data_IF_103608998769
#
_entry.id   IF_103608998769
#
_cell.length_a   1.000
_cell.length_b   1.000
_cell.length_c   1.000
_cell.angle_alpha   90.00
_cell.angle_beta   90.00
_cell.angle_gamma   90.00
#
_symmetry.space_group_name_H-M   'P 1'
#
loop_
_entity.id
_entity.type
_entity.pdbx_description
1 polymer ?
#
# COMPACT_ATOMS: atom_id res chain seq x y z
N UNK A 1 -16.62 0.28 -2.49
CA UNK A 1 -16.30 1.28 -3.34
C UNK A 1 -14.47 1.24 -3.75
N UNK A 2 -14.20 1.29 -5.46
CA UNK A 2 -12.96 1.16 -4.95
C UNK A 2 -11.80 1.72 -5.58
N UNK A 3 -10.64 2.14 -5.28
CA UNK A 3 -9.79 3.27 -5.49
C UNK A 3 -8.42 2.67 -5.93
N UNK A 4 -7.35 3.02 -7.15
CA UNK A 4 -6.55 2.06 -8.10
C UNK A 4 -5.21 3.17 -7.51
N UNK A 5 -4.12 2.85 -7.17
CA UNK A 5 -2.53 3.47 -8.12
C UNK A 5 -2.20 2.74 -8.80
N UNK A 6 -1.71 3.20 -9.60
CA UNK A 6 -0.91 2.16 -10.63
C UNK A 6 0.36 3.43 -10.83
N UNK A 7 1.82 2.80 -10.53
CA UNK A 7 2.63 3.70 -10.73
C UNK A 7 3.87 2.74 -11.50
N UNK A 8 5.23 3.55 -11.48
CA UNK A 8 6.92 2.46 -11.30
C UNK A 8 7.07 3.07 -10.31
N UNK A 9 8.29 2.30 -9.72
CA UNK A 9 8.96 2.71 -8.31
C UNK A 9 10.65 2.35 -8.85
N UNK A 10 11.38 2.93 -9.04
CA UNK A 10 12.85 2.95 -9.48
C UNK A 10 13.71 2.45 -8.34
N UNK A 11 14.61 1.51 -8.67
CA UNK A 11 15.16 0.42 -7.85
C UNK A 11 16.45 0.66 -8.12
N UNK A 12 17.79 0.56 -6.88
CA UNK A 12 18.94 0.64 -7.02
C UNK A 12 19.85 -1.04 -6.03
N UNK A 13 20.94 -1.08 -6.15
CA UNK A 13 21.05 -2.15 -5.43
C UNK A 13 21.11 -2.15 -3.63
N UNK A 14 19.98 -1.33 -2.97
CA UNK A 14 19.53 -1.48 -2.19
C UNK A 14 18.20 -2.36 -1.74
N UNK A 15 18.22 -2.84 -0.40
CA UNK A 15 16.41 -3.42 0.11
C UNK A 15 15.78 -2.21 0.18
N UNK A 16 14.68 -2.87 -0.47
CA UNK A 16 13.59 -2.12 -0.76
C UNK A 16 12.62 -2.52 0.60
N UNK A 17 12.10 -1.84 1.21
CA UNK A 17 10.79 -1.50 2.15
C UNK A 17 9.62 -1.20 1.60
N UNK A 18 7.94 -1.56 2.18
CA UNK A 18 7.07 -1.25 2.28
C UNK A 18 6.16 -1.20 3.83
N UNK A 19 5.95 0.07 3.74
CA UNK A 19 4.82 -0.10 5.10
C UNK A 19 3.91 0.75 4.45
N UNK A 20 2.30 0.18 4.85
CA UNK A 20 1.09 0.10 4.35
C UNK A 20 0.72 1.30 5.74
N UNK A 21 0.23 2.08 5.68
CA UNK A 21 -0.73 2.89 7.23
C UNK A 21 -1.86 3.13 6.59
N UNK A 22 -2.55 2.90 7.40
CA UNK A 22 -4.37 3.60 6.66
C UNK A 22 -4.28 4.62 7.85
N UNK A 23 -5.33 5.67 7.25
CA UNK A 23 -5.11 6.78 8.16
C UNK A 23 -6.40 7.14 9.06
N UNK A 24 -6.63 8.16 9.42
CA UNK A 24 -8.19 8.45 10.06
C UNK A 24 -8.47 7.38 11.54
N UNK A 25 -7.69 6.95 11.56
CA UNK A 25 -7.82 5.97 13.20
C UNK A 25 -8.68 4.72 12.81
N UNK A 26 -8.51 4.55 11.17
CA UNK A 26 -10.02 3.46 10.44
C UNK A 26 -9.31 2.28 10.34
N UNK A 27 -10.03 0.78 10.21
CA UNK A 27 -10.03 -0.33 10.81
C UNK A 27 -9.30 -0.70 9.24
N UNK A 28 -8.33 -1.68 8.89
CA UNK A 28 -8.24 -2.22 8.07
C UNK A 28 -7.66 -3.45 7.99
N UNK A 29 -7.02 -3.84 6.62
CA UNK A 29 -5.79 -4.88 6.48
C UNK A 29 -5.58 -4.80 5.19
N UNK A 30 -4.09 -5.50 5.01
CA UNK A 30 -3.79 -5.55 3.40
C UNK A 30 -3.20 -6.91 2.87
N UNK A 31 -3.02 -6.87 1.85
CA UNK A 31 -2.18 -8.15 1.29
C UNK A 31 -1.06 -7.27 0.25
N UNK A 32 -0.10 -8.40 0.67
CA UNK A 32 1.30 -8.43 -0.42
C UNK A 32 1.69 -8.86 -1.45
N UNK A 33 1.34 -8.53 -2.70
CA UNK A 33 1.76 -9.87 -3.51
C UNK A 33 3.25 -9.20 -4.55
N UNK A 34 4.22 -10.13 -4.73
CA UNK A 34 5.15 -9.62 -5.63
C UNK A 34 5.24 -10.97 -6.93
N UNK A 35 4.33 -10.31 -7.83
CA UNK A 35 4.22 -11.18 -8.89
C UNK A 35 3.02 -12.25 -8.51
N UNK A 36 3.57 -13.19 -8.51
CA UNK A 36 2.59 -14.34 -8.09
C UNK A 36 2.81 -14.73 -6.52
N UNK A 37 4.00 -14.46 -6.26
CA UNK A 37 4.33 -14.64 -4.43
C UNK A 37 3.60 -13.86 -3.23
N UNK A 38 2.91 -14.29 -2.57
CA UNK A 38 2.33 -13.62 -1.43
C UNK A 38 3.41 -13.54 -0.58
N UNK A 39 3.58 -11.83 0.29
CA UNK A 39 4.82 -11.89 0.23
C UNK A 39 4.29 -11.55 2.41
N UNK A 40 2.87 -10.72 1.93
CA UNK A 40 2.71 -11.06 3.76
C UNK A 40 0.63 -10.83 3.55
N UNK A 41 0.32 -10.48 4.64
CA UNK A 41 -1.31 -10.23 5.27
C UNK A 41 -1.71 -9.49 6.49
N UNK A 42 -2.25 -8.67 6.74
CA UNK A 42 -2.50 -8.53 8.12
C UNK A 42 -1.82 -6.83 7.64
N UNK A 43 -1.33 -6.27 9.20
CA UNK A 43 -0.90 -4.87 9.13
C UNK A 43 0.70 -5.51 8.45
N UNK A 44 1.40 -4.01 7.32
CA UNK A 44 2.65 -4.07 6.56
C UNK A 44 3.14 -2.89 7.70
N UNK A 45 4.34 -3.32 8.15
CA UNK A 45 5.19 -2.36 8.88
C UNK A 45 6.39 -3.10 8.27
N UNK A 46 7.21 -2.06 7.40
CA UNK A 46 8.66 -2.33 7.36
C UNK A 46 8.99 -3.84 6.35
N UNK A 47 7.82 -3.55 5.62
CA UNK A 47 8.07 -5.20 4.53
C UNK A 47 9.25 -5.01 3.90
N UNK A 48 9.90 -6.41 3.94
CA UNK A 48 11.11 -5.75 2.72
C UNK A 48 10.64 -7.07 1.44
N UNK A 49 10.37 -6.02 0.76
CA UNK A 49 10.34 -6.44 -0.99
C UNK A 49 11.13 -7.54 -1.26
N UNK A 50 12.33 -6.68 -1.21
CA UNK A 50 13.56 -7.32 -1.62
C UNK A 50 15.18 -6.75 -1.95
N UNK A 51 16.12 -7.50 -2.23
CA UNK A 51 16.75 -6.55 -2.93
C UNK A 51 16.63 -6.14 -4.56
N UNK A 52 16.70 -4.62 -4.76
CA UNK A 52 16.81 -3.76 -5.57
C UNK A 52 16.89 -4.73 -7.12
N UNK A 53 18.12 -5.05 -7.16
CA UNK A 53 18.99 -5.70 -8.20
C UNK A 53 17.92 -7.36 -8.60
N UNK A 54 17.21 -7.89 -7.19
CA UNK A 54 16.65 -8.94 -7.32
C UNK A 54 14.56 -8.43 -7.80
N UNK A 55 14.18 -7.69 -7.37
CA UNK A 55 13.06 -7.08 -7.83
C UNK A 55 12.88 -6.65 -8.60
N UNK A 56 13.93 -6.01 -9.80
CA UNK A 56 13.68 -5.01 -10.82
C UNK A 56 13.13 -5.85 -11.86
N UNK A 57 11.94 -4.79 -12.65
CA UNK A 57 10.79 -5.80 -13.56
C UNK A 57 9.71 -6.44 -12.81
N UNK A 58 9.90 -7.01 -11.86
CA UNK A 58 8.77 -7.35 -10.57
C UNK A 58 7.55 -6.07 -10.68
N UNK A 59 6.53 -6.82 -10.81
CA UNK A 59 5.30 -6.24 -10.40
C UNK A 59 4.81 -6.50 -8.60
N UNK A 60 4.56 -5.17 -7.99
CA UNK A 60 4.44 -5.38 -6.69
C UNK A 60 2.77 -5.15 -6.54
N UNK A 61 1.71 -5.81 -6.30
CA UNK A 61 0.60 -5.46 -5.80
C UNK A 61 0.38 -5.76 -4.29
N UNK A 62 -0.82 -4.12 -4.28
CA UNK A 62 -1.06 -4.33 -2.40
C UNK A 62 -2.58 -4.05 -2.61
N UNK A 63 -3.03 -4.89 -2.15
CA UNK A 63 -4.62 -4.47 -1.87
C UNK A 63 -4.77 -4.47 -0.45
N UNK A 64 -5.80 -3.47 -0.12
CA UNK A 64 -6.28 -3.04 1.22
C UNK A 64 -7.71 -3.23 1.02
N UNK A 65 -8.33 -3.74 2.31
CA UNK A 65 -9.49 -2.76 2.66
C UNK A 65 -9.61 -2.33 3.81
N UNK A 66 -10.44 -1.20 3.64
CA UNK A 66 -10.35 0.01 4.90
C UNK A 66 -11.99 0.02 5.14
N UNK A 67 -12.56 -0.45 6.26
CA UNK A 67 -13.35 0.10 7.10
C UNK A 67 -13.68 1.38 7.81
N UNK A 68 -14.56 2.30 7.33
CA UNK A 68 -15.03 3.33 8.31
C UNK A 68 -15.44 3.27 9.35
N UNK A 69 -14.82 3.84 10.60
CA UNK A 69 -15.45 3.32 11.96
C UNK A 69 -15.25 4.20 12.67
N UNK A 70 -14.71 5.65 11.98
CA UNK A 70 -14.19 6.91 13.16
C UNK A 70 -15.47 7.91 12.77
N UNK A 71 -16.39 7.54 14.12
CA UNK A 71 -17.47 8.32 14.37
C UNK A 71 -17.30 9.74 14.21
N UNK A 72 -15.62 10.71 13.81
CA UNK A 72 -15.94 11.87 13.46
C UNK A 72 -15.44 12.23 12.31
N UNK A 73 -15.87 11.16 11.02
CA UNK A 73 -15.21 11.11 9.96
C UNK A 73 -15.30 10.24 8.73
N UNK A 74 -16.18 10.07 7.46
CA UNK A 74 -16.43 9.42 7.01
C UNK A 74 -15.22 9.82 5.77
N UNK A 75 -13.94 9.99 6.11
CA UNK A 75 -12.68 10.08 5.13
C UNK A 75 -11.52 9.03 5.28
N UNK A 76 -11.96 8.01 4.19
CA UNK A 76 -10.99 7.01 4.54
C UNK A 76 -9.19 6.96 3.73
N UNK A 77 -8.29 6.89 4.04
CA UNK A 77 -7.33 6.74 3.52
C UNK A 77 -6.35 5.65 3.39
N UNK A 78 -4.94 5.84 2.45
CA UNK A 78 -4.43 4.61 2.92
C UNK A 78 -2.75 5.35 2.32
N UNK A 79 -1.91 5.32 2.70
CA UNK A 79 0.04 5.49 2.20
C UNK A 79 0.46 4.51 2.10
N UNK A 80 0.90 4.28 1.04
CA UNK A 80 2.32 3.50 0.66
C UNK A 80 3.34 3.91 0.70
N UNK A 81 4.32 3.71 1.56
CA UNK A 81 5.70 4.33 1.94
C UNK A 81 6.28 3.14 1.67
N UNK A 82 7.33 3.67 1.12
CA UNK A 82 8.56 3.04 0.16
C UNK A 82 9.59 3.36 0.51
N UNK A 83 10.34 2.62 1.72
CA UNK A 83 11.91 3.10 1.98
C UNK A 83 13.03 2.15 1.24
N UNK A 84 14.28 2.63 0.58
CA UNK A 84 15.29 1.46 -0.16
C UNK A 84 16.13 2.45 -1.21
N UNK A 85 15.23 4.23 -1.23
CA UNK A 85 16.11 5.29 -2.04
C UNK A 85 16.94 6.44 -1.25
N UNK A 86 17.44 7.20 -1.46
CA UNK A 86 17.95 8.34 -0.31
C UNK A 86 16.85 8.90 0.28
N UNK A 87 15.81 9.15 0.33
CA UNK A 87 14.34 9.42 0.31
C UNK A 87 13.52 8.76 0.88
N UNK A 88 12.51 8.36 1.34
CA UNK A 88 11.25 7.45 1.34
C UNK A 88 10.21 8.41 0.01
N UNK A 89 9.56 7.34 -0.44
CA UNK A 89 8.55 7.99 -1.27
C UNK A 89 7.10 7.37 -0.80
N UNK A 90 6.45 8.63 -0.58
CA UNK A 90 4.78 7.93 -0.16
C UNK A 90 4.07 8.32 -1.60
N UNK A 91 2.89 7.77 -1.32
CA UNK A 91 1.77 7.41 -2.43
C UNK A 91 0.83 7.48 -1.35
N UNK A 92 -0.24 8.46 -1.38
CA UNK A 92 -1.50 9.23 -0.76
C UNK A 92 -2.71 8.58 -1.50
N UNK A 93 -3.33 7.67 -1.49
CA UNK A 93 -5.29 7.81 -1.70
C UNK A 93 -6.03 7.89 -0.76
N UNK A 94 -7.28 8.97 -1.15
CA UNK A 94 -8.28 9.10 -0.60
C UNK A 94 -9.40 9.02 -0.70
N UNK A 95 -10.36 8.68 0.00
CA UNK A 95 -11.88 8.37 -0.93
C UNK A 95 -12.58 9.01 0.29
N UNK A 96 -13.93 9.37 0.22
CA UNK A 96 -15.12 9.36 1.38
C UNK A 96 -16.36 8.38 0.93
N UNK A 97 -16.35 7.90 2.45
CA UNK A 97 -17.53 6.85 1.93
C UNK A 97 -18.44 7.52 2.43
N UNK A 98 -20.03 6.86 1.94
CA UNK A 98 -21.56 8.04 2.12
C UNK A 98 -21.42 7.41 3.52
N UNK A 99 -21.96 6.05 4.56
CA UNK A 99 -21.92 6.36 5.76
C UNK A 99 -20.75 5.47 6.34
N UNK A 100 -21.33 5.58 7.77
CA UNK A 100 -20.41 5.00 8.98
C UNK A 100 -20.60 3.69 8.75
N UNK A 101 -19.66 2.81 8.97
CA UNK A 101 -19.34 1.28 8.50
C UNK A 101 -18.86 1.00 6.91
N UNK A 102 -18.95 1.82 6.20
CA UNK A 102 -18.81 1.38 4.31
C UNK A 102 -17.31 1.15 4.54
N UNK A 103 -17.01 0.11 3.70
CA UNK A 103 -15.66 -0.38 3.27
C UNK A 103 -15.33 0.13 1.99
N UNK A 104 -13.80 0.53 1.24
CA UNK A 104 -13.43 0.77 0.34
C UNK A 104 -12.46 0.16 0.17
N UNK A 105 -12.13 -0.31 -0.54
CA UNK A 105 -10.74 -1.30 -1.62
C UNK A 105 -9.88 -0.38 -2.01
N UNK A 106 -8.86 -0.32 -1.46
CA UNK A 106 -7.26 0.56 -2.06
C UNK A 106 -6.62 -0.56 -3.05
N UNK A 107 -6.54 -0.64 -4.26
CA UNK A 107 -5.20 -0.91 -4.62
C UNK A 107 -4.32 -0.37 -5.38
N UNK A 108 -2.99 -0.61 -5.18
CA UNK A 108 -1.63 -0.51 -5.88
C UNK A 108 -1.42 -1.40 -6.59
N UNK A 109 -0.85 -0.93 -7.50
CA UNK A 109 0.13 -1.71 -8.69
C UNK A 109 1.33 -1.17 -9.12
N UNK A 110 3.04 -1.69 -8.44
CA UNK A 110 3.98 -0.32 -8.63
C UNK A 110 4.80 -1.60 -9.66
N UNK A 111 5.06 -1.38 -10.33
CA UNK A 111 6.21 -1.84 -11.74
C UNK A 111 7.74 -1.27 -10.42
N UNK A 112 8.61 -2.04 -10.50
CA UNK A 112 9.97 -1.81 -10.23
C UNK A 112 10.47 -1.79 -11.01
N UNK A 113 11.28 -0.39 -11.54
CA UNK A 113 11.94 -0.10 -12.79
C UNK A 113 13.60 0.07 -12.61
#
# INVERSE_FOLDING_TARGET
>A
MATKLETSYPVNSNDVYLTVIIGEAQLGSSSVTLDSEILCTGEIKDLKIGNGNDIKGKMLRVKSIVTDINDNTNRTSIIYRFRGRKADTEYLLEETVSQDGDSVIYRAYIKFI
#
